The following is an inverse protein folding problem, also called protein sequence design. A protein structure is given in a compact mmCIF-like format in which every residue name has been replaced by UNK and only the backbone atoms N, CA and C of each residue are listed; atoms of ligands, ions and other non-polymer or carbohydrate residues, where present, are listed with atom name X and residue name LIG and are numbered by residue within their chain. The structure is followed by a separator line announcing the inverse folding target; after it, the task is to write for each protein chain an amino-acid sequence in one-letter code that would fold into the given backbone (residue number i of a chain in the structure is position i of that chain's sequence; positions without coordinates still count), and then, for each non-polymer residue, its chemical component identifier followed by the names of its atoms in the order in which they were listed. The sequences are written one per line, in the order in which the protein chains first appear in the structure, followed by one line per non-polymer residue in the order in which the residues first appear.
data_IF_443013133107
#
_entry.id   IF_443013133107
#
_cell.length_a   1.000
_cell.length_b   1.000
_cell.length_c   1.000
_cell.angle_alpha   90.00
_cell.angle_beta   90.00
_cell.angle_gamma   90.00
#
_symmetry.space_group_name_H-M   'P 1'
#
loop_
_entity.id
_entity.type
_entity.pdbx_description
1 polymer ?
#
# COMPACT_ATOMS: atom_id res chain seq x y z
N UNK A 1 41.43 18.09 1.95
CA UNK A 1 40.22 18.43 2.85
C UNK A 1 38.77 18.55 2.30
N UNK A 2 38.17 17.63 1.39
CA UNK A 2 36.87 18.10 0.85
C UNK A 2 35.80 17.75 2.19
N UNK A 3 34.98 19.08 2.20
CA UNK A 3 33.55 19.05 3.57
C UNK A 3 32.91 17.65 2.69
N UNK A 4 32.36 16.70 3.72
CA UNK A 4 31.38 15.52 3.48
C UNK A 4 30.15 16.29 4.15
N UNK A 5 29.41 17.03 2.70
CA UNK A 5 27.68 17.53 2.93
C UNK A 5 26.94 16.20 3.73
N UNK A 6 26.43 16.10 5.14
CA UNK A 6 25.24 15.58 5.88
C UNK A 6 24.44 15.04 4.87
N UNK A 7 24.78 14.11 4.84
CA UNK A 7 23.24 12.76 3.97
C UNK A 7 21.99 12.75 4.81
N UNK A 8 20.99 13.29 4.75
CA UNK A 8 19.82 13.19 5.38
C UNK A 8 19.40 12.20 5.37
N UNK A 9 18.89 11.33 6.50
CA UNK A 9 19.14 9.57 6.47
C UNK A 9 17.13 9.83 5.43
N UNK A 10 17.41 8.57 5.44
CA UNK A 10 16.35 7.86 4.51
C UNK A 10 14.92 7.75 5.41
N UNK A 11 15.01 8.26 6.17
CA UNK A 11 13.61 7.88 7.22
C UNK A 11 12.56 9.14 7.15
N UNK A 12 12.88 9.96 5.98
CA UNK A 12 11.73 10.72 5.40
C UNK A 12 11.30 10.96 4.23
N UNK A 13 11.68 9.17 3.20
CA UNK A 13 11.34 9.34 1.93
C UNK A 13 9.01 8.60 2.22
N UNK A 14 9.67 8.17 3.58
CA UNK A 14 8.43 6.66 3.53
C UNK A 14 7.54 7.73 4.82
N UNK A 15 7.69 9.40 4.85
CA UNK A 15 6.70 9.70 5.89
C UNK A 15 6.01 10.36 4.68
N UNK A 16 6.48 10.64 3.61
CA UNK A 16 5.66 11.93 2.95
C UNK A 16 4.18 11.36 2.32
N UNK A 17 3.79 10.33 2.42
CA UNK A 17 2.37 9.64 1.63
C UNK A 17 1.24 9.65 2.98
N UNK A 18 1.63 10.72 3.69
CA UNK A 18 0.40 10.24 4.78
C UNK A 18 0.05 12.16 5.42
N UNK A 19 0.71 12.69 4.99
CA UNK A 19 0.65 14.22 6.07
C UNK A 19 -0.20 15.08 5.29
N UNK A 20 -0.78 15.53 4.65
CA UNK A 20 -1.69 16.45 3.86
C UNK A 20 -1.97 17.42 4.97
N UNK A 21 -0.42 18.04 5.51
CA UNK A 21 -0.67 19.24 5.99
C UNK A 21 -0.40 20.19 4.67
N UNK A 22 -1.77 21.27 4.57
CA UNK A 22 -1.55 22.71 3.96
C UNK A 22 -0.60 23.57 4.31
N UNK A 23 0.02 23.44 3.98
CA UNK A 23 1.94 24.35 3.57
C UNK A 23 0.41 25.29 2.46
N UNK A 24 -0.01 26.20 2.49
CA UNK A 24 -0.09 27.06 0.97
C UNK A 24 1.39 27.33 1.08
N UNK A 25 2.11 27.34 -0.08
CA UNK A 25 2.42 27.66 -1.10
C UNK A 25 3.59 26.70 -2.08
N UNK A 26 3.53 26.56 -3.10
CA UNK A 26 4.33 26.17 -4.54
C UNK A 26 3.56 24.86 -4.73
N UNK A 27 2.29 24.44 -5.15
CA UNK A 27 2.47 23.14 -5.72
C UNK A 27 3.34 22.54 -6.86
N UNK A 28 3.09 21.47 -7.06
CA UNK A 28 4.22 20.34 -7.76
C UNK A 28 4.30 21.10 -8.89
N UNK A 29 3.31 21.96 -9.70
CA UNK A 29 3.54 22.73 -10.93
C UNK A 29 4.62 23.95 -10.61
N UNK A 30 4.53 24.45 -9.74
CA UNK A 30 5.23 25.90 -9.11
C UNK A 30 6.71 25.28 -8.81
N UNK A 31 6.91 24.24 -8.81
CA UNK A 31 7.96 23.69 -8.08
C UNK A 31 8.69 22.71 -9.26
N UNK A 32 8.19 22.55 -10.68
CA UNK A 32 8.57 22.42 -11.63
C UNK A 32 9.17 23.82 -12.43
N UNK A 33 8.07 25.05 -12.32
CA UNK A 33 8.89 26.16 -12.54
C UNK A 33 10.50 26.98 -11.92
N UNK A 34 10.33 26.52 -10.69
CA UNK A 34 11.22 26.89 -9.91
C UNK A 34 12.54 25.77 -10.10
N UNK A 35 12.39 24.88 -10.39
CA UNK A 35 13.61 23.71 -10.68
C UNK A 35 14.04 24.51 -12.28
N UNK A 36 13.02 24.71 -13.38
CA UNK A 36 13.22 24.49 -14.52
C UNK A 36 13.92 25.99 -14.88
N UNK A 37 13.76 26.91 -14.00
CA UNK A 37 15.09 28.05 -14.21
C UNK A 37 15.99 28.17 -13.51
N UNK A 38 16.02 27.20 -12.59
CA UNK A 38 17.51 26.99 -11.92
C UNK A 38 18.71 25.96 -13.09
N UNK A 39 17.82 24.89 -13.79
CA UNK A 39 18.31 24.29 -14.50
C UNK A 39 18.88 25.08 -15.66
N UNK A 40 18.24 26.50 -15.95
CA UNK A 40 18.84 27.05 -17.35
C UNK A 40 20.02 28.23 -16.58
N UNK A 41 19.62 28.64 -15.08
CA UNK A 41 20.35 29.15 -14.46
C UNK A 41 21.67 28.77 -14.30
N UNK A 42 21.93 27.63 -13.76
CA UNK A 42 23.19 26.65 -12.85
C UNK A 42 23.64 25.47 -13.84
N UNK A 43 22.50 25.09 -14.66
CA UNK A 43 23.07 24.31 -15.79
C UNK A 43 22.58 23.06 -15.28
N UNK A 44 22.85 21.53 -16.10
CA UNK A 44 22.11 20.57 -15.84
C UNK A 44 22.91 20.19 -14.71
N UNK A 45 22.22 19.33 -13.89
CA UNK A 45 22.57 18.36 -12.26
C UNK A 45 21.44 17.18 -12.54
N UNK A 46 22.11 16.25 -11.89
CA UNK A 46 21.48 14.94 -11.90
C UNK A 46 20.34 15.08 -10.90
N UNK A 47 20.81 15.72 -9.28
CA UNK A 47 19.97 16.29 -8.19
C UNK A 47 18.89 16.63 -8.87
N UNK A 48 18.73 17.99 -9.43
CA UNK A 48 17.84 19.28 -10.20
C UNK A 48 16.78 18.36 -10.89
N UNK A 49 17.57 17.54 -11.76
CA UNK A 49 16.67 16.69 -12.74
C UNK A 49 15.67 15.85 -12.06
N UNK A 50 16.13 14.84 -10.98
CA UNK A 50 15.69 14.15 -10.07
C UNK A 50 14.60 14.70 -9.25
N UNK A 51 14.81 16.01 -8.87
CA UNK A 51 13.71 16.38 -8.07
C UNK A 51 12.90 16.92 -9.21
N UNK A 52 12.84 17.45 -10.05
CA UNK A 52 11.87 17.85 -11.18
C UNK A 52 11.36 16.75 -12.02
N UNK A 53 11.78 15.76 -11.69
CA UNK A 53 11.29 14.25 -12.23
C UNK A 53 10.34 13.54 -11.37
N UNK A 54 10.52 13.97 -10.23
CA UNK A 54 9.35 13.85 -8.90
C UNK A 54 8.25 14.33 -9.11
N UNK A 55 8.58 15.45 -9.04
CA UNK A 55 7.38 16.62 -9.47
C UNK A 55 6.54 16.20 -10.87
N UNK A 56 7.16 15.84 -11.72
CA UNK A 56 6.41 15.19 -13.22
C UNK A 56 5.31 14.07 -13.05
N UNK A 57 6.39 13.37 -12.05
CA UNK A 57 5.80 11.89 -11.46
C UNK A 57 4.74 12.11 -10.84
N UNK A 58 4.70 13.02 -9.85
CA UNK A 58 3.16 13.66 -8.83
C UNK A 58 1.78 13.95 -9.89
N UNK A 59 2.38 14.57 -10.96
CA UNK A 59 1.87 15.29 -11.54
C UNK A 59 1.18 14.25 -12.58
N UNK A 60 1.50 13.04 -12.80
CA UNK A 60 0.74 11.94 -13.82
C UNK A 60 2.06 12.56 -15.07
N UNK A 61 2.83 13.25 -15.47
CA UNK A 61 3.90 13.90 -16.36
C UNK A 61 4.83 12.72 -16.52
N UNK A 62 4.55 11.63 -16.81
CA UNK A 62 5.45 10.27 -16.68
C UNK A 62 6.40 10.29 -17.57
N UNK A 63 6.26 10.81 -18.87
CA UNK A 63 6.83 11.06 -20.42
C UNK A 63 7.64 12.23 -20.18
N UNK A 64 7.78 13.22 -19.28
CA UNK A 64 8.45 14.39 -19.31
C UNK A 64 9.58 13.97 -17.82
N UNK A 65 9.08 13.37 -16.56
CA UNK A 65 9.80 12.66 -15.49
C UNK A 65 10.94 11.54 -16.37
N UNK A 66 10.42 10.81 -17.04
CA UNK A 66 11.38 9.70 -17.65
C UNK A 66 12.42 10.37 -18.42
N UNK A 67 12.10 11.59 -19.22
CA UNK A 67 12.89 12.47 -19.59
C UNK A 67 14.86 12.52 -18.97
N UNK A 68 13.85 13.39 -18.28
CA UNK A 68 14.98 14.13 -16.76
C UNK A 68 15.57 13.06 -16.11
N UNK A 69 15.14 11.66 -15.75
CA UNK A 69 15.69 10.86 -14.90
C UNK A 69 17.00 10.49 -16.22
N UNK A 70 16.70 10.64 -17.96
CA UNK A 70 17.65 9.45 -18.45
C UNK A 70 18.70 10.40 -18.83
N UNK A 71 18.52 11.78 -19.07
CA UNK A 71 19.50 13.02 -18.34
C UNK A 71 20.00 12.89 -17.50
N UNK A 72 19.50 12.87 -16.50
CA UNK A 72 19.96 12.82 -14.82
C UNK A 72 21.02 11.41 -14.76
N UNK A 73 20.78 10.10 -15.62
CA UNK A 73 21.49 9.20 -15.54
C UNK A 73 22.61 9.48 -16.24
N UNK A 74 22.26 10.07 -17.33
CA UNK A 74 23.85 10.55 -17.93
C UNK A 74 25.06 11.33 -17.23
N UNK A 75 24.70 12.19 -16.20
CA UNK A 75 25.44 12.85 -15.54
C UNK A 75 26.07 12.11 -14.41
N UNK A 76 25.01 11.46 -13.63
CA UNK A 76 25.43 10.36 -12.50
C UNK A 76 24.79 9.20 -12.90
N UNK A 77 25.49 8.02 -13.80
CA UNK A 77 25.25 6.18 -14.05
C UNK A 77 25.11 5.71 -12.79
N UNK A 78 25.93 6.21 -11.86
CA UNK A 78 26.16 5.12 -10.56
C UNK A 78 25.03 5.73 -9.35
N UNK A 79 24.11 6.94 -9.37
CA UNK A 79 23.46 7.53 -8.54
C UNK A 79 21.82 6.51 -8.20
N UNK A 80 21.78 5.52 -7.11
CA UNK A 80 20.93 4.34 -7.27
C UNK A 80 19.72 5.48 -6.87
N UNK A 81 19.47 6.42 -6.40
CA UNK A 81 17.76 6.83 -6.47
C UNK A 81 17.82 7.46 -7.95
N UNK A 82 18.29 7.68 -8.40
CA UNK A 82 18.48 8.27 -10.19
C UNK A 82 17.57 7.01 -10.56
N UNK A 83 18.44 6.05 -10.54
CA UNK A 83 18.10 4.72 -11.12
C UNK A 83 16.78 3.82 -11.09
N UNK A 84 16.69 4.24 -9.28
CA UNK A 84 15.50 3.58 -9.07
C UNK A 84 13.78 4.32 -9.01
N UNK A 85 14.11 5.90 -9.25
CA UNK A 85 13.39 6.51 -9.65
C UNK A 85 12.56 6.23 -11.44
N UNK A 86 13.93 6.39 -11.93
CA UNK A 86 13.99 5.77 -13.33
C UNK A 86 12.93 4.19 -13.83
N UNK A 87 13.37 3.22 -12.87
CA UNK A 87 12.58 2.25 -12.82
C UNK A 87 11.13 2.20 -12.40
N UNK A 88 11.01 2.72 -11.32
CA UNK A 88 9.75 2.96 -10.81
C UNK A 88 8.51 4.23 -12.13
N UNK A 89 9.30 5.33 -12.58
CA UNK A 89 8.71 5.52 -13.73
C UNK A 89 7.99 4.59 -14.82
N UNK A 90 9.40 4.01 -15.47
CA UNK A 90 9.07 2.93 -16.47
C UNK A 90 7.97 1.54 -16.16
N UNK A 91 7.99 1.20 -14.74
CA UNK A 91 6.82 0.38 -14.30
C UNK A 91 5.43 1.15 -14.02
N UNK A 92 4.91 2.35 -14.36
CA UNK A 92 4.40 3.08 -13.81
C UNK A 92 3.37 3.29 -15.43
N UNK A 93 4.89 3.38 -16.52
CA UNK A 93 4.38 3.14 -18.10
C UNK A 93 4.10 2.09 -18.61
N UNK A 94 3.96 0.91 -17.63
CA UNK A 94 3.83 -0.55 -18.16
C UNK A 94 4.77 -0.99 -18.79
N UNK A 95 6.12 -0.69 -18.61
CA UNK A 95 7.68 -1.07 -19.21
C UNK A 95 8.24 -1.92 -18.48
N UNK A 96 7.70 -3.06 -17.64
CA UNK A 96 8.10 -3.96 -16.72
C UNK A 96 9.78 -4.35 -17.29
N UNK A 97 9.91 -4.54 -18.58
CA UNK A 97 11.15 -4.88 -18.71
C UNK A 97 12.40 -3.68 -18.87
N UNK A 98 11.86 -2.76 -19.13
CA UNK A 98 12.84 -1.67 -18.96
C UNK A 98 13.35 -0.97 -17.63
N UNK A 99 12.24 -1.43 -17.04
CA UNK A 99 12.45 -0.79 -15.07
C UNK A 99 13.37 -1.91 -14.54
N UNK A 100 13.13 -3.51 -15.06
CA UNK A 100 14.11 -4.28 -14.66
C UNK A 100 15.43 -4.08 -15.18
N UNK A 101 16.30 -3.56 -16.39
CA UNK A 101 17.39 -3.11 -16.88
C UNK A 101 18.01 -1.79 -15.63
N UNK A 102 17.19 -1.26 -15.41
CA UNK A 102 17.63 -0.18 -14.16
C UNK A 102 17.63 -0.69 -13.30
N UNK A 103 16.68 -1.54 -12.31
CA UNK A 103 17.22 -2.61 -11.31
C UNK A 103 18.54 -2.90 -11.19
N UNK A 104 18.59 -3.91 -12.27
CA UNK A 104 19.75 -4.37 -12.51
C UNK A 104 21.05 -3.52 -12.21
N UNK A 105 20.76 -2.63 -13.15
CA UNK A 105 22.01 -1.84 -13.04
C UNK A 105 22.01 -1.33 -11.85
N UNK A 106 21.24 -0.75 -11.05
CA UNK A 106 21.17 0.00 -9.58
C UNK A 106 21.63 -1.34 -8.70
N UNK A 107 21.29 -2.88 -8.74
CA UNK A 107 21.98 -3.63 -7.94
C UNK A 107 23.61 -4.02 -8.08
N UNK A 108 24.01 -3.62 -8.96
CA UNK A 108 26.06 -3.49 -9.38
C UNK A 108 26.51 -2.01 -8.67
N UNK A 109 25.71 -1.39 -8.61
CA UNK A 109 26.37 -0.24 -7.68
C UNK A 109 27.27 -0.97 -6.39
N UNK A 110 28.63 -0.61 -6.63
CA UNK A 110 29.45 -0.68 -5.32
C UNK A 110 28.99 -0.23 -3.88
N UNK A 111 28.94 -0.58 -2.51
CA UNK A 111 28.79 0.11 -1.61
C UNK A 111 27.46 0.79 -1.14
N UNK A 112 26.75 0.28 -2.35
CA UNK A 112 25.17 0.63 -1.86
C UNK A 112 24.62 -0.26 -0.06
N UNK A 113 24.18 0.89 0.50
CA UNK A 113 23.77 0.93 2.05
C UNK A 113 22.58 -0.24 2.13
N UNK A 114 22.40 -0.56 3.62
CA UNK A 114 21.56 -1.59 3.62
C UNK A 114 19.95 -1.00 3.02
N UNK A 115 19.56 0.06 3.26
CA UNK A 115 18.19 0.68 2.97
C UNK A 115 18.37 0.78 1.27
N UNK A 116 19.21 1.27 0.63
CA UNK A 116 19.35 1.29 -0.79
C UNK A 116 19.18 0.27 -1.52
N UNK A 117 19.54 -0.86 -0.81
CA UNK A 117 19.47 -2.49 -1.09
C UNK A 117 18.26 -2.76 -1.16
N UNK A 118 17.59 -2.52 -0.03
CA UNK A 118 16.19 -3.20 0.43
C UNK A 118 15.02 -2.76 -0.47
N UNK A 119 15.43 -0.93 -0.99
CA UNK A 119 13.89 -0.03 -1.55
C UNK A 119 14.66 -1.12 -3.21
N UNK A 120 16.25 -1.21 -3.88
CA UNK A 120 16.13 -1.84 -5.10
C UNK A 120 14.95 -2.87 -5.36
N UNK A 121 15.30 -4.25 -4.10
CA UNK A 121 14.84 -5.26 -4.24
C UNK A 121 13.52 -5.16 -4.25
N UNK A 122 12.89 -4.41 -4.05
CA UNK A 122 11.52 -3.56 -3.31
C UNK A 122 10.88 -2.97 -5.05
N UNK A 123 11.55 -2.41 -5.86
CA UNK A 123 11.71 -1.99 -7.32
C UNK A 123 11.28 -3.29 -7.85
N UNK A 124 12.67 -4.02 -7.80
CA UNK A 124 12.65 -5.55 -8.47
C UNK A 124 11.20 -6.51 -8.47
N UNK A 125 11.02 -6.24 -6.94
CA UNK A 125 9.66 -7.13 -6.58
C UNK A 125 8.60 -6.66 -7.51
N UNK A 126 8.31 -5.28 -7.64
CA UNK A 126 7.04 -4.85 -8.73
C UNK A 126 7.04 -5.07 -9.90
N UNK A 127 8.89 -5.00 -10.00
CA UNK A 127 8.97 -5.36 -11.73
C UNK A 127 8.23 -6.63 -12.19
N UNK A 128 8.53 -7.93 -11.26
CA UNK A 128 8.50 -9.27 -11.29
C UNK A 128 6.94 -9.58 -11.27
N UNK A 129 6.57 -8.93 -10.79
CA UNK A 129 4.72 -8.92 -10.17
C UNK A 129 3.96 -8.23 -11.59
N UNK A 130 4.64 -7.43 -12.06
CA UNK A 130 3.71 -6.93 -13.38
C UNK A 130 3.86 -7.99 -14.55
N UNK A 131 5.18 -8.55 -14.62
CA UNK A 131 5.44 -9.78 -15.61
C UNK A 131 4.60 -11.24 -15.16
N UNK A 132 4.29 -11.03 -13.77
CA UNK A 132 3.31 -12.31 -13.21
C UNK A 132 4.08 -13.39 -12.61
N UNK A 133 5.73 -13.00 -12.17
CA UNK A 133 6.25 -14.08 -11.45
C UNK A 133 6.04 -13.56 -9.97
N UNK A 134 5.05 -14.31 -9.40
CA UNK A 134 4.65 -13.99 -7.77
C UNK A 134 5.70 -14.91 -7.41
N UNK A 135 6.07 -15.84 -7.17
CA UNK A 135 6.89 -16.32 -6.50
C UNK A 135 8.24 -15.76 -6.44
N UNK A 136 9.20 -15.13 -7.77
CA UNK A 136 10.14 -14.10 -7.48
C UNK A 136 9.95 -13.08 -6.82
N UNK A 137 8.75 -12.29 -6.94
CA UNK A 137 8.47 -11.24 -6.21
C UNK A 137 8.50 -11.27 -4.72
N UNK A 138 7.57 -12.62 -4.38
CA UNK A 138 7.58 -13.04 -2.70
C UNK A 138 9.06 -13.24 -2.33
N UNK A 139 9.56 -13.73 -3.10
CA UNK A 139 11.60 -13.96 -2.79
C UNK A 139 12.16 -12.60 -2.76
N UNK A 140 12.01 -11.27 -3.54
CA UNK A 140 12.13 -9.95 -3.32
C UNK A 140 11.99 -9.20 -2.21
N UNK A 141 10.57 -9.87 -1.86
CA UNK A 141 10.29 -8.57 -0.68
C UNK A 141 11.61 -9.81 0.73
N UNK A 142 11.07 -11.13 0.40
CA UNK A 142 12.21 -11.70 2.12
C UNK A 142 13.10 -11.12 2.20
N UNK A 143 14.48 -10.93 0.15
CA UNK A 143 15.51 -10.77 0.45
C UNK A 143 15.71 -9.41 0.95
N UNK A 144 14.81 -8.16 0.74
CA UNK A 144 14.86 -7.20 1.17
C UNK A 144 14.65 -6.83 2.51
N UNK A 145 14.07 -7.88 3.54
CA UNK A 145 13.93 -7.83 4.88
C UNK A 145 14.97 -7.98 5.37
N UNK A 146 15.61 -9.12 4.99
CA UNK A 146 17.74 -9.54 4.84
C UNK A 146 18.01 -8.11 5.57
N UNK A 147 17.88 -7.19 4.52
CA UNK A 147 18.84 -5.81 4.44
C UNK A 147 17.95 -5.16 5.18
N UNK A 148 17.28 -4.75 4.93
CA UNK A 148 16.37 -4.10 6.17
C UNK A 148 15.01 -4.49 6.87
N UNK A 149 14.92 -5.14 7.89
CA UNK A 149 13.96 -5.88 8.83
C UNK A 149 13.36 -4.95 9.27
N UNK A 150 13.17 -3.62 9.72
CA UNK A 150 12.44 -2.81 9.75
C UNK A 150 11.56 -2.01 8.59
N UNK A 151 11.79 -2.71 7.39
CA UNK A 151 11.10 -2.08 6.50
C UNK A 151 9.35 -2.54 6.57
N UNK A 152 8.62 -1.79 7.02
CA UNK A 152 7.04 -1.99 6.96
C UNK A 152 6.56 -2.94 5.54
N UNK A 153 6.78 -1.89 4.68
CA UNK A 153 6.33 -1.98 3.63
C UNK A 153 6.23 -3.86 2.84
N UNK A 154 8.27 -3.90 3.18
CA UNK A 154 8.15 -5.23 2.40
C UNK A 154 7.25 -6.29 3.29
N UNK A 155 6.95 -6.24 4.65
CA UNK A 155 6.30 -7.54 5.11
C UNK A 155 4.77 -7.01 4.70
N UNK A 156 4.19 -5.97 4.20
CA UNK A 156 2.31 -5.64 3.77
C UNK A 156 2.66 -6.53 2.62
N UNK A 157 4.08 -6.19 1.41
CA UNK A 157 3.47 -6.52 0.11
C UNK A 157 4.16 -8.10 0.32
N UNK A 158 4.54 -9.07 1.15
CA UNK A 158 5.58 -10.31 1.28
C UNK A 158 3.74 -10.74 1.90
N UNK A 159 2.76 -10.62 2.65
CA UNK A 159 2.18 -10.89 3.16
C UNK A 159 0.95 -10.49 1.89
N UNK A 160 0.53 -9.81 1.51
CA UNK A 160 -0.17 -9.90 0.00
C UNK A 160 -0.04 -10.88 -0.99
N UNK A 161 1.28 -10.86 -1.24
CA UNK A 161 1.93 -12.47 -2.36
C UNK A 161 1.72 -13.59 -1.72
N UNK A 162 1.93 -13.86 0.12
CA UNK A 162 1.75 -15.12 0.73
C UNK A 162 0.60 -15.33 0.16
N UNK A 163 -0.49 -14.16 0.55
CA UNK A 163 -2.26 -14.03 0.34
C UNK A 163 -2.53 -14.78 -1.42
N UNK A 164 -2.18 -14.45 -2.18
CA UNK A 164 -2.73 -14.63 -3.61
C UNK A 164 -2.41 -15.93 -4.08
N UNK A 165 -1.16 -16.55 -3.25
CA UNK A 165 -0.15 -17.74 -3.16
C UNK A 165 -0.90 -18.90 -2.33
N UNK A 166 -1.83 -18.47 -1.62
CA UNK A 166 -2.77 -19.53 -0.42
C UNK A 166 -1.60 -20.10 0.34
N UNK A 167 -0.81 -19.32 0.86
CA UNK A 167 0.10 -19.40 2.17
C UNK A 167 -0.19 -19.14 3.76
N UNK A 168 -1.28 -19.20 3.62
CA UNK A 168 -2.07 -18.50 5.21
C UNK A 168 -1.36 -18.83 6.19
N UNK A 169 -0.20 -19.73 6.48
CA UNK A 169 0.80 -20.09 7.95
C UNK A 169 2.16 -18.83 7.58
N UNK A 170 1.82 -19.13 6.51
CA UNK A 170 3.53 -18.30 6.09
C UNK A 170 3.25 -17.21 6.31
N UNK A 171 1.91 -16.65 6.21
CA UNK A 171 1.57 -14.96 6.25
C UNK A 171 1.37 -14.66 7.46
N UNK A 172 0.68 -15.15 8.30
CA UNK A 172 0.68 -15.20 9.28
C UNK A 172 1.88 -15.19 10.31
N UNK A 173 2.56 -15.94 10.51
CA UNK A 173 4.12 -15.85 10.81
C UNK A 173 5.32 -14.96 10.49
N UNK A 174 5.29 -14.25 9.46
CA UNK A 174 5.80 -13.53 8.51
C UNK A 174 5.17 -12.00 9.05
N UNK A 175 3.84 -11.67 9.30
CA UNK A 175 3.65 -10.59 9.86
C UNK A 175 3.90 -10.56 11.65
N UNK A 176 3.79 -11.71 12.19
CA UNK A 176 4.21 -11.81 13.76
C UNK A 176 5.64 -11.40 13.45
N UNK A 177 6.53 -11.56 12.80
CA UNK A 177 8.17 -11.49 12.97
C UNK A 177 7.67 -10.16 12.36
N UNK A 178 7.49 -9.30 11.68
CA UNK A 178 7.36 -7.63 11.43
C UNK A 178 6.33 -7.40 12.61
N UNK A 179 6.17 -7.47 13.03
CA UNK A 179 5.07 -6.85 14.37
C UNK A 179 6.49 -6.75 15.64
N UNK A 180 7.25 -8.09 15.56
CA UNK A 180 8.12 -7.97 16.46
C UNK A 180 9.52 -7.60 16.62
N UNK A 181 9.88 -6.63 15.27
CA UNK A 181 11.00 -6.28 14.65
C UNK A 181 10.31 -4.78 15.14
N UNK A 182 9.22 -4.39 14.47
CA UNK A 182 8.61 -3.25 14.14
C UNK A 182 7.84 -2.26 14.89
N UNK A 183 6.98 -3.07 15.33
CA UNK A 183 6.01 -2.54 16.87
C UNK A 183 4.93 -1.98 16.10
N UNK A 184 5.27 -2.14 14.68
CA UNK A 184 4.09 -0.81 13.80
C UNK A 184 2.25 -1.37 13.30
N UNK A 185 1.78 -1.08 14.64
CA UNK A 185 0.29 -1.21 14.34
C UNK A 185 -0.22 -1.28 12.78
N UNK A 186 0.08 -1.14 12.02
CA UNK A 186 -0.36 -1.55 10.67
C UNK A 186 -0.09 -3.32 10.47
N UNK A 187 0.59 -3.48 10.65
CA UNK A 187 1.09 -5.21 10.70
C UNK A 187 0.25 -5.97 11.22
N UNK A 188 0.13 -5.28 12.83
CA UNK A 188 -0.98 -6.22 13.70
C UNK A 188 -2.71 -5.92 13.28
N UNK A 189 -3.08 -4.91 11.95
CA UNK A 189 -4.29 -4.97 11.51
C UNK A 189 -4.76 -6.19 10.40
N UNK A 190 -2.94 -6.30 9.54
CA UNK A 190 -3.09 -6.83 8.50
C UNK A 190 -2.70 -8.72 9.24
N UNK A 191 -2.44 -8.89 10.33
CA UNK A 191 -2.68 -10.24 11.03
C UNK A 191 -3.52 -10.81 11.05
N UNK A 192 -4.61 -9.85 11.94
CA UNK A 192 -5.90 -9.86 11.73
C UNK A 192 -6.60 -10.25 10.50
N UNK A 193 -6.43 -9.59 9.60
CA UNK A 193 -6.88 -9.91 7.92
C UNK A 193 -6.52 -11.24 8.19
N UNK A 194 -5.03 -11.65 8.05
CA UNK A 194 -4.86 -13.15 7.80
C UNK A 194 -5.12 -13.99 8.52
N UNK A 195 -5.50 -13.91 10.09
CA UNK A 195 -6.12 -14.95 10.59
C UNK A 195 -7.80 -15.16 10.57
N UNK A 196 -8.34 -13.93 10.20
CA UNK A 196 -9.86 -14.04 10.10
C UNK A 196 -9.68 -14.61 8.48
N UNK A 197 -9.00 -14.50 7.50
CA UNK A 197 -8.77 -15.45 5.88
C UNK A 197 -8.61 -16.95 6.39
N UNK A 198 -7.67 -17.21 7.13
CA UNK A 198 -7.67 -18.46 7.43
C UNK A 198 -8.77 -18.96 8.34
N UNK A 199 -9.60 -18.35 8.58
CA UNK A 199 -10.45 -18.96 9.63
C UNK A 199 -10.17 -19.30 11.05
N UNK A 200 -9.43 -18.75 11.84
CA UNK A 200 -8.56 -18.49 12.58
C UNK A 200 -9.34 -17.67 13.86
N UNK A 201 -10.72 -17.89 13.75
CA UNK A 201 -11.44 -17.21 14.63
C UNK A 201 -11.63 -16.64 15.89
N UNK A 202 -10.97 -17.51 16.55
CA UNK A 202 -10.69 -17.23 18.13
C UNK A 202 -9.40 -16.51 18.24
N UNK A 203 -8.00 -16.76 17.98
CA UNK A 203 -7.06 -15.99 17.59
C UNK A 203 -7.51 -14.87 16.93
N UNK A 204 -7.70 -14.69 16.09
CA UNK A 204 -8.57 -13.09 15.31
C UNK A 204 -9.37 -12.55 16.35
N UNK A 205 -10.14 -12.96 17.45
CA UNK A 205 -11.07 -12.39 18.66
C UNK A 205 -9.68 -11.55 19.41
N UNK A 206 -9.00 -12.98 20.25
CA UNK A 206 -7.70 -12.52 21.08
C UNK A 206 -7.00 -11.60 20.96
N UNK A 207 -6.58 -11.30 19.43
CA UNK A 207 -5.86 -10.76 18.43
C UNK A 207 -6.97 -8.84 18.33
N UNK A 208 -7.70 -8.75 18.26
CA UNK A 208 -8.87 -7.47 18.17
C UNK A 208 -8.82 -6.88 19.71
N UNK A 209 -9.34 -7.64 20.29
CA UNK A 209 -10.17 -7.43 21.77
C UNK A 209 -8.57 -6.22 22.69
N UNK A 210 -7.76 -6.23 22.46
CA UNK A 210 -6.83 -5.08 22.28
C UNK A 210 -6.51 -3.68 21.94
N UNK A 211 -6.82 -4.03 20.58
CA UNK A 211 -6.84 -3.00 19.43
C UNK A 211 -8.09 -2.00 19.47
N UNK A 212 -9.46 -3.18 20.11
CA UNK A 212 -10.70 -2.58 20.21
C UNK A 212 -10.67 -1.39 21.40
N UNK A 213 -9.86 -2.11 22.48
CA UNK A 213 -10.03 -1.50 23.79
C UNK A 213 -9.44 0.28 23.74
N UNK A 214 -8.09 0.01 23.17
CA UNK A 214 -7.26 1.32 23.11
C UNK A 214 -7.60 2.05 21.86
N UNK A 215 -8.77 1.59 20.85
CA UNK A 215 -9.01 2.45 19.80
C UNK A 215 -10.18 3.89 19.86
N UNK A 216 -10.13 4.90 19.99
CA UNK A 216 -10.85 5.67 20.24
C UNK A 216 -12.10 6.10 18.79
N UNK A 217 -12.20 5.12 17.52
CA UNK A 217 -12.46 4.67 16.67
C UNK A 217 -12.83 3.29 16.58
N UNK A 218 -14.12 2.40 16.82
CA UNK A 218 -13.84 1.58 17.10
C UNK A 218 -14.32 0.52 15.77
N UNK A 219 -15.57 1.42 15.05
CA UNK A 219 -16.35 0.60 13.72
C UNK A 219 -15.37 -0.31 13.18
N UNK A 220 -14.10 -0.05 12.75
CA UNK A 220 -13.62 -1.06 11.78
C UNK A 220 -13.17 -2.33 12.26
N UNK A 221 -13.02 -1.95 14.21
CA UNK A 221 -12.67 -3.02 14.75
C UNK A 221 -13.68 -3.60 14.87
N UNK A 222 -14.78 -3.54 15.30
CA UNK A 222 -16.34 -4.02 15.84
C UNK A 222 -16.55 -5.08 14.27
N UNK A 223 -16.16 -4.34 12.88
CA UNK A 223 -16.57 -5.10 11.84
C UNK A 223 -15.43 -6.43 12.10
N UNK A 224 -14.47 -6.43 11.78
CA UNK A 224 -13.30 -7.58 12.12
C UNK A 224 -13.96 -8.42 12.77
N UNK A 225 -14.21 -7.80 14.70
CA UNK A 225 -15.00 -8.60 15.58
C UNK A 225 -16.05 -9.66 15.24
N UNK A 226 -16.96 -8.54 14.49
CA UNK A 226 -18.19 -9.83 13.94
C UNK A 226 -18.04 -10.53 13.42
N UNK A 227 -16.78 -10.26 12.37
CA UNK A 227 -16.73 -11.47 11.19
C UNK A 227 -16.16 -13.08 11.71
N UNK A 228 -15.50 -12.37 12.84
CA UNK A 228 -14.97 -13.60 14.14
C UNK A 228 -16.04 -13.98 14.92
N UNK A 229 -17.19 -13.27 14.97
CA UNK A 229 -17.73 -13.49 16.26
C UNK A 229 -19.21 -14.76 15.13
N UNK A 230 -19.15 -14.50 13.84
CA UNK A 230 -19.82 -15.89 12.39
C UNK A 230 -19.34 -16.68 12.51
N UNK A 231 -17.83 -16.41 12.40
CA UNK A 231 -17.37 -17.72 12.08
C UNK A 231 -17.55 -18.75 13.51
N UNK A 232 -17.49 -18.32 14.46
CA UNK A 232 -18.11 -19.12 15.66
C UNK A 232 -19.47 -19.24 15.90
N UNK A 233 -20.46 -19.16 14.81
CA UNK A 233 -21.63 -19.10 14.87
C UNK A 233 -22.29 -18.30 16.23
N UNK A 234 -21.69 -17.06 16.91
CA UNK A 234 -21.93 -16.04 18.12
C UNK A 234 -23.00 -14.99 17.55
N UNK A 235 -23.84 -15.34 16.65
CA UNK A 235 -24.73 -14.28 15.48
C UNK A 235 -25.14 -12.89 16.52
N UNK A 236 -25.70 -13.24 17.14
CA UNK A 236 -26.55 -11.82 18.09
C UNK A 236 -25.27 -10.71 18.69
N UNK A 237 -23.95 -11.31 19.05
CA UNK A 237 -23.23 -10.45 18.97
C UNK A 237 -22.22 -10.24 18.10
N UNK A 238 -22.55 -10.84 16.93
CA UNK A 238 -21.85 -9.82 15.62
C UNK A 238 -22.78 -8.86 15.48
N UNK A 239 -24.11 -9.06 15.00
CA UNK A 239 -24.75 -8.27 14.98
C UNK A 239 -24.96 -7.11 15.25
N UNK A 240 -24.91 -6.94 16.60
CA UNK A 240 -24.25 -5.42 17.96
C UNK A 240 -23.43 -5.00 17.40
N UNK A 241 -22.47 -5.88 17.04
CA UNK A 241 -21.31 -5.01 17.07
C UNK A 241 -21.47 -4.22 15.82
N UNK A 242 -22.44 -4.94 14.21
CA UNK A 242 -22.21 -4.42 12.72
C UNK A 242 -22.74 -3.48 13.11
N UNK A 243 -23.97 -3.27 13.84
CA UNK A 243 -24.96 -2.18 14.70
C UNK A 243 -24.36 -0.98 14.81
N UNK A 244 -23.83 -1.17 15.75
CA UNK A 244 -22.81 -0.02 16.60
C UNK A 244 -21.35 0.49 15.59
N UNK A 245 -21.38 -0.10 14.66
CA UNK A 245 -20.22 0.16 14.23
C UNK A 245 -20.59 1.04 12.75
N UNK A 246 -22.22 0.51 12.51
CA UNK A 246 -22.85 1.44 11.45
C UNK A 246 -23.10 2.70 11.97
N UNK A 247 -23.56 2.86 13.10
CA UNK A 247 -23.71 4.11 13.86
C UNK A 247 -22.61 5.25 13.42
N UNK A 248 -21.13 4.79 14.51
CA UNK A 248 -20.26 5.11 14.25
C UNK A 248 -19.86 6.10 12.66
N UNK A 249 -19.99 4.89 11.75
CA UNK A 249 -19.81 5.05 10.49
C UNK A 249 -20.50 5.93 9.83
N UNK A 250 -22.18 6.35 10.25
CA UNK A 250 -22.89 7.43 9.67
C UNK A 250 -22.71 8.63 10.70
N UNK A 251 -21.94 8.51 11.80
CA UNK A 251 -21.91 9.65 12.68
C UNK A 251 -20.49 10.39 11.76
N UNK A 252 -19.65 9.50 11.40
CA UNK A 252 -18.42 10.25 11.07
C UNK A 252 -18.43 11.07 9.58
N UNK A 253 -19.72 9.95 8.71
CA UNK A 253 -19.85 10.12 7.44
C UNK A 253 -19.77 11.76 6.65
N UNK A 254 -19.00 12.32 6.43
CA UNK A 254 -19.75 14.10 5.88
C UNK A 254 -20.24 13.82 5.04
N UNK A 255 -21.81 14.74 5.32
CA UNK A 255 -22.71 14.99 3.89
C UNK A 255 -22.30 15.57 2.65
N UNK A 256 -21.38 16.18 2.46
CA UNK A 256 -21.07 16.66 1.41
C UNK A 256 -19.61 15.84 0.52
N UNK A 257 -19.14 15.30 1.15
CA UNK A 257 -17.80 14.46 0.84
C UNK A 257 -17.88 12.92 0.87
N UNK A 258 -17.49 12.68 0.37
CA UNK A 258 -18.24 10.72 0.49
C UNK A 258 -16.90 9.91 0.91
N UNK A 259 -16.29 9.64 2.08
CA UNK A 259 -15.16 9.12 2.12
C UNK A 259 -15.83 7.93 1.58
N UNK A 260 -14.48 7.23 0.41
CA UNK A 260 -14.78 5.70 -0.07
C UNK A 260 -14.09 4.67 0.74
N UNK A 261 -13.39 4.77 2.04
CA UNK A 261 -12.84 3.94 3.29
C UNK A 261 -13.82 3.64 3.88
N UNK A 262 -14.69 4.97 4.38
CA UNK A 262 -16.02 4.50 5.42
C UNK A 262 -16.98 4.11 4.70
N UNK A 263 -17.07 4.45 3.25
CA UNK A 263 -18.15 3.54 2.25
C UNK A 263 -18.00 2.35 2.36
N UNK A 264 -16.67 1.66 2.03
CA UNK A 264 -16.04 0.31 2.12
C UNK A 264 -16.82 -0.24 3.27
N UNK A 265 -16.19 -0.08 4.59
CA UNK A 265 -16.78 -0.47 5.91
C UNK A 265 -18.15 -0.16 6.07
N UNK A 266 -19.10 0.36 5.78
CA UNK A 266 -20.26 0.58 5.51
C UNK A 266 -21.24 -0.86 4.58
N UNK A 267 -20.56 -0.60 3.69
CA UNK A 267 -21.15 -1.61 2.73
C UNK A 267 -20.55 -3.10 3.08
N UNK A 268 -19.32 -3.48 3.46
CA UNK A 268 -19.12 -4.93 4.23
C UNK A 268 -19.98 -5.13 5.89
N UNK A 269 -20.21 -3.82 6.84
CA UNK A 269 -20.83 -4.29 8.02
C UNK A 269 -22.41 -4.82 7.31
N UNK A 270 -22.91 -3.86 6.30
CA UNK A 270 -24.32 -4.28 5.29
C UNK A 270 -24.30 -6.06 4.69
N UNK A 271 -23.24 -6.24 4.07
CA UNK A 271 -23.32 -7.41 3.82
C UNK A 271 -22.86 -8.64 4.56
N UNK A 272 -22.25 -8.40 5.44
CA UNK A 272 -22.23 -9.16 6.62
C UNK A 272 -23.30 -9.15 7.41
N UNK A 273 -24.64 -7.85 7.63
CA UNK A 273 -26.02 -8.05 7.92
C UNK A 273 -26.77 -9.04 7.00
N UNK A 274 -26.43 -9.35 5.80
CA UNK A 274 -27.99 -9.57 4.81
C UNK A 274 -27.79 -8.55 4.24
N UNK A 275 -27.73 -7.41 4.38
CA UNK A 275 -28.43 -5.80 3.78
C UNK A 275 -27.80 -5.72 2.23
N UNK A 276 -28.23 -7.11 1.70
CA UNK A 276 -27.07 -7.04 0.26
C UNK A 276 -27.38 -5.48 -0.96
N UNK A 277 -28.86 -5.42 -0.91
CA UNK A 277 -29.22 -4.20 -1.78
C UNK A 277 -28.50 -2.98 -1.41
N UNK A 278 -28.23 -2.76 0.08
CA UNK A 278 -27.74 -1.58 0.72
C UNK A 278 -25.93 -1.13 0.71
N UNK A 279 -25.70 -2.89 0.87
CA UNK A 279 -24.12 -3.32 0.36
C UNK A 279 -23.39 -2.77 -0.99
N UNK A 280 -24.51 -3.18 -1.77
CA UNK A 280 -24.29 -2.53 -3.18
C UNK A 280 -24.81 -1.12 -3.73
N UNK A 281 -24.91 -0.43 -3.26
CA UNK A 281 -25.28 0.56 -3.43
C UNK A 281 -24.00 1.31 -2.65
N UNK A 282 -23.53 0.95 -1.41
CA UNK A 282 -22.17 1.28 -0.93
C UNK A 282 -20.96 1.55 -1.74
N UNK A 283 -21.13 -0.13 -2.15
CA UNK A 283 -19.76 -0.49 -2.99
C UNK A 283 -19.87 0.65 -4.29
N UNK A 284 -20.95 0.67 -5.30
CA UNK A 284 -20.74 1.90 -6.04
C UNK A 284 -20.58 2.91 -5.98
N UNK A 285 -21.29 3.50 -5.04
CA UNK A 285 -20.60 4.67 -4.25
C UNK A 285 -19.09 4.62 -3.86
N UNK A 286 -18.44 4.27 -3.17
CA UNK A 286 -17.07 3.52 -2.99
C UNK A 286 -16.48 3.86 -4.07
N UNK A 287 -16.81 3.27 -5.03
CA UNK A 287 -16.17 2.86 -6.53
C UNK A 287 -16.29 4.52 -7.12
N UNK A 288 -17.36 5.03 -6.84
CA UNK A 288 -16.92 6.44 -7.44
C UNK A 288 -16.38 7.37 -6.79
N UNK A 289 -16.24 7.37 -5.46
CA UNK A 289 -14.99 8.01 -4.46
C UNK A 289 -13.84 7.83 -4.39
N UNK A 290 -13.25 6.87 -5.23
CA UNK A 290 -11.71 6.38 -5.12
C UNK A 290 -11.75 5.06 -4.64
N UNK A 291 -12.38 4.53 -4.02
CA UNK A 291 -12.26 2.93 -3.45
C UNK A 291 -11.67 2.32 -4.66
N UNK A 292 -11.59 2.73 -5.77
CA UNK A 292 -10.49 1.76 -6.79
C UNK A 292 -11.55 0.48 -7.23
N UNK A 293 -10.81 -0.53 -7.84
CA UNK A 293 -11.33 -1.78 -8.64
C UNK A 293 -11.67 -3.02 -7.27
N UNK A 294 -11.50 -2.42 -6.43
CA UNK A 294 -11.67 -3.20 -4.78
C UNK A 294 -12.99 -3.19 -4.59
N UNK A 295 -13.83 -2.00 -4.47
CA UNK A 295 -15.05 -1.59 -4.58
C UNK A 295 -15.87 -2.51 -5.58
N UNK A 296 -15.48 -1.41 -6.95
CA UNK A 296 -15.92 -2.58 -8.10
C UNK A 296 -16.05 -4.10 -8.10
N UNK A 297 -14.79 -4.78 -7.98
CA UNK A 297 -15.14 -6.55 -7.54
C UNK A 297 -16.37 -6.57 -6.44
N UNK A 298 -15.69 -6.20 -5.46
CA UNK A 298 -16.95 -6.65 -4.27
C UNK A 298 -18.45 -6.31 -4.28
N UNK A 299 -19.08 -5.43 -5.10
CA UNK A 299 -20.02 -5.11 -5.94
C UNK A 299 -20.21 -5.84 -6.79
N UNK A 300 -19.50 -6.59 -7.87
CA UNK A 300 -19.99 -7.47 -8.56
C UNK A 300 -19.60 -9.20 -8.09
N UNK A 301 -18.99 -8.86 -7.06
CA UNK A 301 -19.01 -10.60 -6.74
C UNK A 301 -20.76 -10.54 -5.88
N UNK A 302 -21.03 -10.01 -4.66
CA UNK A 302 -22.30 -9.59 -4.49
C UNK A 302 -23.48 -9.80 -5.08
N UNK A 303 -23.65 -8.95 -6.40
CA UNK A 303 -24.91 -9.58 -7.23
C UNK A 303 -24.92 -10.54 -8.18
N UNK A 304 -23.65 -11.31 -8.05
CA UNK A 304 -23.53 -12.77 -8.64
C UNK A 304 -24.11 -13.65 -7.41
N UNK A 305 -23.69 -13.90 -6.32
CA UNK A 305 -24.23 -14.07 -5.26
C UNK A 305 -25.89 -14.63 -5.22
N UNK A 306 -26.11 -13.17 -5.31
CA UNK A 306 -27.78 -13.11 -5.40
C UNK A 306 -28.66 -13.65 -6.41
N UNK A 307 -27.98 -14.06 -7.82
CA UNK A 307 -28.15 -14.85 -9.12
C UNK A 307 -28.44 -16.39 -8.91
N UNK A 308 -27.97 -16.96 -7.39
CA UNK A 308 -28.06 -18.32 -7.06
C UNK A 308 -27.06 -19.32 -7.07
N UNK A 309 -25.61 -18.34 -7.36
CA UNK A 309 -24.50 -19.15 -7.86
C UNK A 309 -24.17 -18.81 -6.21
N UNK A 310 -23.75 -19.49 -4.78
CA UNK A 310 -22.57 -19.00 -4.17
C UNK A 310 -21.09 -19.51 -4.21
N UNK A 311 -20.63 -18.54 -4.39
CA UNK A 311 -19.17 -18.03 -4.39
C UNK A 311 -18.64 -17.61 -3.30
N UNK A 312 -18.16 -18.20 -1.77
CA UNK A 312 -17.70 -18.28 -1.13
C UNK A 312 -16.43 -19.25 -1.71
N UNK A 313 -15.42 -18.11 -1.60
CA UNK A 313 -13.86 -18.51 -2.12
C UNK A 313 -13.18 -19.82 -0.81
N UNK A 314 -13.94 -19.97 -0.44
CA UNK A 314 -13.15 -20.75 1.30
C UNK A 314 -14.00 -21.70 1.01
N UNK A 315 -14.40 -22.50 0.34
CA UNK A 315 -14.57 -24.10 0.14
C UNK A 315 -14.11 -24.67 -1.26
N UNK A 316 -12.95 -25.06 -1.20
CA UNK A 316 -12.26 -26.35 -1.60
C UNK A 316 -10.68 -26.30 -1.16
#
# INVERSE_FOLDING_TARGET
MVSRGTRIGWSLLCAFLCLGVACAHNGPEHQIEALSERLIREGASADVLLERAIEYRVLGKLKEAARDLQRAVRLAPSDSLVLLELAQIELQRRRGPEALLWVRQALQIPGLDTGERAAILMIRSHCRAAEGSKLEALEDCSEALKWNPQLISAYLERSAWQQRLQRPRERILGLEEGIRRTGAGLLVAERIEALLDDAQWQQALDAIEPELTSSRLQGTWKIRRARALKGLSRRTEADRDLQSALEEIELRMPREVKDSSLLMDRAFARELLGQTEAAIQDYKLAARCGGGEEAIEAGRRLRRTRSGRPLWPWRT
#
